data_IF_138097171290
#
_entry.id   IF_138097171290
#
_cell.length_a   1.000
_cell.length_b   1.000
_cell.length_c   1.000
_cell.angle_alpha   90.00
_cell.angle_beta   90.00
_cell.angle_gamma   90.00
#
_symmetry.space_group_name_H-M   'P 1'
#
loop_
_entity.id
_entity.type
_entity.pdbx_description
1 polymer ?
#
# COMPACT_ATOMS: atom_id res chain seq x y z
N UNK A 1 8.48 -17.36 -13.13
CA UNK A 1 8.83 -18.20 -12.10
C UNK A 1 7.52 -18.78 -11.14
N UNK A 2 7.74 -19.72 -10.15
CA UNK A 2 6.60 -20.42 -9.74
C UNK A 2 6.39 -19.26 -8.55
N UNK A 3 5.21 -18.74 -8.37
CA UNK A 3 5.18 -17.96 -7.03
C UNK A 3 5.74 -18.16 -5.65
N UNK A 4 5.54 -19.53 -5.65
CA UNK A 4 6.07 -20.05 -4.18
C UNK A 4 7.94 -19.76 -4.29
N UNK A 5 8.39 -20.17 -5.23
CA UNK A 5 10.13 -19.95 -5.29
C UNK A 5 10.49 -18.39 -4.97
N UNK A 6 9.39 -17.55 -5.55
CA UNK A 6 9.72 -15.91 -6.21
C UNK A 6 9.48 -15.17 -4.12
N UNK A 7 8.36 -16.10 -3.36
CA UNK A 7 8.43 -15.61 -2.36
C UNK A 7 9.08 -16.40 -0.98
N UNK A 8 9.86 -17.24 -1.62
CA UNK A 8 11.14 -17.93 -0.69
C UNK A 8 12.20 -16.99 -0.69
N UNK A 9 12.47 -16.07 -1.48
CA UNK A 9 13.76 -15.19 -1.87
C UNK A 9 13.06 -13.36 -1.43
N UNK A 10 11.74 -13.29 -1.57
CA UNK A 10 11.27 -12.00 -1.70
C UNK A 10 10.96 -11.60 -0.09
N UNK A 11 10.37 -12.99 1.11
CA UNK A 11 10.03 -12.85 2.09
C UNK A 11 10.65 -11.48 3.22
N UNK A 12 12.48 -11.89 2.97
CA UNK A 12 12.87 -10.96 3.91
C UNK A 12 12.56 -9.52 3.36
N UNK A 13 12.15 -8.91 2.19
CA UNK A 13 12.22 -7.37 1.99
C UNK A 13 10.54 -7.66 1.93
N UNK A 14 9.49 -8.42 2.34
CA UNK A 14 8.55 -7.68 2.21
C UNK A 14 7.81 -8.05 3.54
N UNK A 15 6.79 -7.32 4.28
CA UNK A 15 6.34 -7.60 5.77
C UNK A 15 5.46 -8.41 6.21
N UNK A 16 4.78 -9.07 4.64
CA UNK A 16 3.43 -9.95 4.69
C UNK A 16 3.00 -10.09 3.45
N UNK A 17 1.90 -10.98 3.16
CA UNK A 17 0.93 -11.01 2.00
C UNK A 17 -0.12 -10.37 2.73
N UNK A 18 -0.52 -10.57 4.16
CA UNK A 18 -1.95 -9.61 4.27
C UNK A 18 -1.62 -7.96 5.56
N UNK A 19 -2.84 -7.32 5.54
CA UNK A 19 -2.52 -6.04 6.44
C UNK A 19 -2.05 -6.69 7.63
N UNK A 20 -2.59 -7.91 7.81
CA UNK A 20 -2.34 -8.36 9.55
C UNK A 20 -0.54 -8.81 9.43
N UNK A 21 -0.12 -9.09 8.72
CA UNK A 21 1.19 -9.30 8.46
C UNK A 21 2.15 -7.82 8.78
N UNK A 22 2.08 -6.79 7.94
CA UNK A 22 1.92 -5.51 7.91
C UNK A 22 2.25 -4.83 9.11
N UNK A 23 1.42 -4.86 9.86
CA UNK A 23 0.99 -3.88 11.32
C UNK A 23 1.54 -4.56 12.10
N UNK A 24 1.77 -6.16 12.14
CA UNK A 24 3.04 -6.83 13.63
C UNK A 24 4.05 -6.68 12.80
N UNK A 25 4.58 -6.72 11.89
CA UNK A 25 6.14 -5.84 11.78
C UNK A 25 6.22 -4.48 11.41
N UNK A 26 5.36 -3.76 11.15
CA UNK A 26 5.49 -2.07 11.65
C UNK A 26 5.39 -2.00 13.04
N UNK A 27 4.31 -2.81 14.09
CA UNK A 27 4.68 -2.52 15.39
C UNK A 27 5.93 -2.75 15.68
N UNK A 28 6.62 -4.33 15.62
CA UNK A 28 8.21 -4.72 15.90
C UNK A 28 8.99 -3.33 15.68
N UNK A 29 8.61 -2.89 14.34
CA UNK A 29 9.70 -1.66 14.17
C UNK A 29 9.48 -0.47 14.73
N UNK A 30 8.30 0.27 15.43
CA UNK A 30 7.92 1.04 15.80
C UNK A 30 8.14 0.73 17.32
N UNK A 31 8.22 -0.55 17.53
CA UNK A 31 8.91 -0.49 19.26
C UNK A 31 10.38 -0.27 19.66
N UNK A 32 10.95 -0.94 18.31
CA UNK A 32 12.47 -0.35 17.92
C UNK A 32 12.52 1.06 17.92
N UNK A 33 11.83 2.20 17.86
CA UNK A 33 11.63 3.51 17.56
C UNK A 33 11.78 4.13 16.34
N UNK A 34 11.77 3.34 15.38
CA UNK A 34 11.84 3.01 13.86
C UNK A 34 9.97 4.02 13.52
N UNK A 35 10.51 5.01 12.69
CA UNK A 35 8.82 5.55 11.90
C UNK A 35 8.92 4.21 10.36
N UNK A 36 7.66 3.91 10.21
CA UNK A 36 7.88 2.93 9.05
C UNK A 36 7.77 3.82 7.90
N UNK A 37 7.41 3.40 6.30
CA UNK A 37 6.63 3.39 5.68
C UNK A 37 6.36 2.41 4.63
N UNK A 38 4.64 2.49 4.43
CA UNK A 38 3.66 1.65 3.85
C UNK A 38 3.47 1.15 2.43
N UNK A 39 3.62 0.57 2.01
CA UNK A 39 3.72 0.51 0.46
C UNK A 39 2.77 -0.38 -0.06
N UNK A 40 2.30 -0.72 -0.75
CA UNK A 40 1.22 -1.30 -0.89
C UNK A 40 1.55 -1.53 -2.44
N UNK A 41 2.21 -3.09 -2.38
CA UNK A 41 2.64 -3.72 -3.69
C UNK A 41 1.37 -4.45 -4.85
N UNK A 42 2.24 -3.61 -6.10
CA UNK A 42 1.82 -3.98 -6.84
C UNK A 42 2.27 -3.61 -8.53
N UNK A 43 1.44 -3.72 -9.18
CA UNK A 43 2.07 -3.81 -11.59
C UNK A 43 1.04 -2.26 -11.62
N UNK A 44 1.70 -2.70 -12.83
CA UNK A 44 0.67 -1.41 -14.00
C UNK A 44 -0.93 -2.68 -14.06
N UNK A 45 -1.70 -0.98 -14.17
CA UNK A 45 -3.12 -1.13 -14.22
C UNK A 45 -3.18 -1.22 -16.60
N UNK A 46 -4.32 -1.93 -16.61
CA UNK A 46 -5.06 -1.91 -18.01
C UNK A 46 -6.18 -1.67 -18.30
N UNK A 47 -6.81 -0.70 -16.88
CA UNK A 47 -8.34 -0.55 -17.14
C UNK A 47 -8.37 0.37 -15.69
N UNK A 48 -9.54 1.37 -15.58
CA UNK A 48 -9.53 2.16 -14.49
C UNK A 48 -10.09 1.93 -13.57
N UNK A 49 -11.10 0.59 -13.33
CA UNK A 49 -11.74 -0.44 -12.58
C UNK A 49 -10.41 -0.70 -11.42
N UNK A 50 -8.95 -1.49 -11.85
CA UNK A 50 -8.28 -1.75 -11.09
C UNK A 50 -7.56 -0.37 -10.30
N UNK A 51 -7.33 0.88 -11.08
CA UNK A 51 -7.51 1.94 -9.96
C UNK A 51 -8.13 2.30 -9.10
N UNK A 52 -9.40 2.11 -9.20
CA UNK A 52 -10.44 2.31 -8.43
C UNK A 52 -10.34 1.23 -6.74
N UNK A 53 -10.16 -0.32 -7.82
CA UNK A 53 -9.80 -1.33 -6.84
C UNK A 53 -8.88 -1.12 -6.16
N UNK A 54 -7.55 -0.36 -6.39
CA UNK A 54 -6.03 -0.23 -5.55
C UNK A 54 -6.59 0.98 -4.68
N UNK A 55 -7.36 1.86 -5.16
CA UNK A 55 -7.57 3.25 -3.91
C UNK A 55 -8.44 2.41 -2.60
N UNK A 56 -9.14 2.13 -2.86
CA UNK A 56 -10.10 1.14 -1.84
C UNK A 56 -9.09 0.10 -1.46
N UNK A 57 -8.17 -0.27 -1.63
CA UNK A 57 -7.30 -1.45 -0.55
C UNK A 57 -7.03 -0.26 -0.06
N UNK A 58 -5.96 0.80 -0.68
CA UNK A 58 -5.13 1.76 0.48
C UNK A 58 -5.97 2.43 1.23
N UNK A 59 -7.26 2.56 1.37
CA UNK A 59 -8.31 3.65 1.98
C UNK A 59 -8.07 2.52 3.10
N UNK A 60 -8.20 0.88 2.97
CA UNK A 60 -8.48 0.11 4.05
C UNK A 60 -7.29 -0.21 4.70
N UNK A 61 -5.93 0.15 4.00
CA UNK A 61 -4.56 -0.12 4.17
C UNK A 61 -4.77 1.19 5.20
N UNK A 62 -4.98 2.14 5.56
CA UNK A 62 -5.02 3.86 6.18
C UNK A 62 -5.83 3.48 7.24
N UNK A 63 -6.85 3.16 7.15
CA UNK A 63 -8.04 2.94 7.99
C UNK A 63 -7.40 1.62 9.34
N UNK A 64 -6.50 0.69 8.78
CA UNK A 64 -5.90 -0.59 9.88
C UNK A 64 -4.87 0.03 10.63
N UNK A 65 -3.77 1.40 9.56
CA UNK A 65 -2.57 1.19 10.60
C UNK A 65 -3.07 2.32 11.17
N UNK A 66 -4.17 3.39 10.86
CA UNK A 66 -4.45 4.73 12.19
C UNK A 66 -4.79 3.77 13.09
N UNK A 67 -5.84 2.62 12.83
CA UNK A 67 -6.28 2.23 14.12
C UNK A 67 -5.21 1.46 14.97
N UNK A 68 -4.72 1.03 14.02
CA UNK A 68 -3.11 0.09 14.91
C UNK A 68 -2.17 1.25 15.78
N UNK A 69 -2.35 2.35 15.28
CA UNK A 69 -1.55 3.44 15.81
C UNK A 69 0.09 3.35 15.62
N UNK A 70 0.29 3.06 14.28
CA UNK A 70 1.85 2.97 13.69
C UNK A 70 2.25 4.01 13.49
N UNK A 71 3.51 4.42 13.82
CA UNK A 71 4.22 5.66 13.81
C UNK A 71 4.89 5.40 12.23
N UNK A 72 4.08 5.98 11.30
CA UNK A 72 4.59 6.06 10.02
C UNK A 72 3.84 6.68 8.93
N UNK A 73 4.05 6.44 7.29
CA UNK A 73 3.60 6.94 6.58
C UNK A 73 3.34 6.50 5.15
N UNK A 74 3.09 6.89 4.25
CA UNK A 74 2.62 5.91 2.91
C UNK A 74 3.30 6.10 1.79
N UNK A 75 3.59 5.64 0.72
CA UNK A 75 4.13 5.48 -0.50
C UNK A 75 3.01 4.68 -1.30
N UNK A 76 3.06 5.64 -2.64
CA UNK A 76 1.90 5.19 -3.80
C UNK A 76 2.89 5.54 -5.16
N UNK A 77 1.93 4.85 -5.92
CA UNK A 77 2.49 4.61 -7.56
C UNK A 77 1.21 5.52 -8.26
N UNK A 78 1.62 6.31 -8.71
CA UNK A 78 0.46 6.81 -9.65
C UNK A 78 0.17 6.47 -11.14
N UNK A 79 1.01 5.29 -11.18
CA UNK A 79 0.56 4.24 -11.93
C UNK A 79 -0.21 3.47 -12.01
N UNK A 80 -0.21 2.81 -10.65
CA UNK A 80 -1.07 2.26 -10.33
C UNK A 80 -2.63 2.73 -10.07
N UNK A 81 -2.66 4.21 -10.03
CA UNK A 81 -4.18 4.86 -9.83
C UNK A 81 -4.23 5.98 -11.25
N UNK A 82 -3.83 5.38 -12.80
CA UNK A 82 -4.07 5.80 -13.31
C UNK A 82 -3.51 6.59 -14.38
N UNK A 83 -1.90 7.03 -13.99
CA UNK A 83 -1.27 8.21 -14.32
C UNK A 83 -1.24 7.95 -15.86
N UNK A 84 -0.95 6.54 -16.73
CA UNK A 84 -1.22 6.43 -17.98
C UNK A 84 -2.10 6.08 -18.55
N UNK A 85 -3.05 6.21 -18.37
CA UNK A 85 -4.60 5.92 -18.64
C UNK A 85 -5.14 7.45 -18.78
N UNK A 86 -5.70 7.77 -17.85
CA UNK A 86 -6.04 9.42 -17.48
C UNK A 86 -5.89 9.45 -16.33
N UNK A 87 -5.06 11.08 -16.43
CA UNK A 87 -4.34 11.64 -15.71
C UNK A 87 -5.81 12.52 -14.48
N UNK A 88 -6.61 12.74 -15.00
CA UNK A 88 -7.82 13.36 -14.52
C UNK A 88 -8.49 12.51 -13.01
N UNK A 89 -8.95 10.92 -13.26
CA UNK A 89 -8.84 10.47 -13.18
C UNK A 89 -7.90 9.59 -11.62
N UNK A 90 -6.59 9.37 -12.34
CA UNK A 90 -5.43 9.21 -11.38
C UNK A 90 -5.43 10.75 -9.90
N UNK A 91 -5.62 11.96 -10.64
CA UNK A 91 -5.58 12.84 -9.24
C UNK A 91 -6.99 12.74 -8.56
N UNK A 92 -7.82 12.04 -8.86
CA UNK A 92 -9.27 12.04 -8.71
C UNK A 92 -9.18 11.14 -7.07
N UNK A 93 -8.41 9.59 -7.55
CA UNK A 93 -8.16 8.35 -6.71
C UNK A 93 -7.27 8.75 -6.08
N UNK A 94 -6.01 9.50 -6.03
CA UNK A 94 -5.13 9.93 -5.34
C UNK A 94 -5.73 10.71 -4.33
N UNK A 95 -6.30 11.98 -5.26
CA UNK A 95 -6.58 13.05 -3.97
C UNK A 95 -7.83 12.45 -2.77
N UNK A 96 -8.46 11.19 -2.88
CA UNK A 96 -9.42 10.72 -1.89
C UNK A 96 -8.45 10.37 -0.87
N UNK A 97 -7.40 9.51 -1.44
CA UNK A 97 -6.74 9.11 -0.57
C UNK A 97 -5.87 9.28 0.44
N UNK A 98 -5.24 10.84 0.02
CA UNK A 98 -4.41 11.81 0.69
C UNK A 98 -5.59 12.84 1.73
N UNK A 99 -7.11 12.72 1.22
CA UNK A 99 -7.84 13.12 2.36
C UNK A 99 -7.77 11.94 3.61
N UNK A 100 -7.69 11.14 3.55
CA UNK A 100 -7.72 10.16 4.33
C UNK A 100 -6.62 9.64 5.40
N UNK A 101 -5.74 9.84 4.96
CA UNK A 101 -4.36 9.67 5.68
C UNK A 101 -4.07 11.22 6.12
N UNK A 102 -4.25 11.45 7.77
CA UNK A 102 -4.61 12.73 8.56
C UNK A 102 -3.32 12.03 9.85
#
# INVERSE_FOLDING_TARGET
MPKNLVWVFSKRYIAGKTIHDAIKASKSLNDEGFMVTIDLLGEFITDLGEAEANRDEYLEIIDHIEKNKINGNYSLKPTMFGLLIDKEACYQNIRIIVKKAV
#
